data_IF_755553138583
#
_entry.id   IF_755553138583
#
_cell.length_a   1.000
_cell.length_b   1.000
_cell.length_c   1.000
_cell.angle_alpha   90.00
_cell.angle_beta   90.00
_cell.angle_gamma   90.00
#
_symmetry.space_group_name_H-M   'P 1'
#
loop_
_entity.id
_entity.type
_entity.pdbx_description
1 polymer ?
#
# COMPACT_ATOMS: atom_id res chain seq x y z
N UNK A 1 -5.29 -36.02 -46.27
CA UNK A 1 -3.77 -36.73 -45.83
C UNK A 1 -2.59 -36.44 -45.83
N UNK A 2 -3.38 -34.78 -45.44
CA UNK A 2 -1.50 -34.06 -45.15
C UNK A 2 -2.08 -33.62 -43.68
N UNK A 3 -3.00 -33.96 -42.82
CA UNK A 3 -3.37 -32.86 -41.52
C UNK A 3 -2.22 -33.65 -40.59
N UNK A 4 -2.77 -35.20 -40.50
CA UNK A 4 -2.03 -35.35 -39.69
C UNK A 4 -0.52 -35.43 -39.08
N UNK A 5 0.39 -35.31 -40.25
CA UNK A 5 1.83 -34.75 -40.36
C UNK A 5 2.00 -33.26 -39.75
N UNK A 6 1.58 -32.52 -40.03
CA UNK A 6 1.52 -31.37 -39.80
C UNK A 6 1.45 -31.18 -37.72
N UNK A 7 0.10 -31.85 -37.48
CA UNK A 7 -0.72 -31.82 -36.18
C UNK A 7 0.64 -32.67 -35.36
N UNK A 8 1.35 -33.46 -36.05
CA UNK A 8 2.27 -34.63 -35.60
C UNK A 8 3.65 -33.87 -35.35
N UNK A 9 3.77 -33.20 -35.78
CA UNK A 9 5.24 -32.10 -36.33
C UNK A 9 4.64 -30.61 -35.31
N UNK A 10 3.48 -30.18 -35.28
CA UNK A 10 3.12 -29.12 -34.06
C UNK A 10 3.39 -30.17 -32.77
N UNK A 11 3.25 -30.95 -32.32
CA UNK A 11 3.23 -32.01 -31.11
C UNK A 11 4.02 -32.20 -30.65
N UNK A 12 5.22 -32.87 -31.70
CA UNK A 12 6.80 -32.78 -31.67
C UNK A 12 7.67 -31.28 -31.23
N UNK A 13 7.15 -30.46 -31.93
CA UNK A 13 7.55 -29.41 -31.94
C UNK A 13 6.93 -28.49 -30.23
N UNK A 14 6.04 -28.59 -30.41
CA UNK A 14 5.56 -28.18 -28.61
C UNK A 14 6.61 -28.87 -27.57
N UNK A 15 6.45 -29.98 -27.77
CA UNK A 15 7.46 -30.94 -26.66
C UNK A 15 9.03 -30.11 -26.67
N UNK A 16 9.58 -30.23 -27.53
CA UNK A 16 10.62 -30.13 -27.69
C UNK A 16 11.25 -28.18 -27.53
N UNK A 17 10.00 -27.25 -27.53
CA UNK A 17 10.20 -25.81 -26.95
C UNK A 17 9.97 -26.20 -25.29
N UNK A 18 9.15 -26.87 -25.20
CA UNK A 18 9.08 -27.37 -24.07
C UNK A 18 10.44 -27.55 -22.55
N UNK A 19 10.75 -28.38 -23.54
CA UNK A 19 12.23 -29.16 -23.26
C UNK A 19 13.10 -28.11 -22.51
N UNK A 20 13.73 -27.61 -24.26
CA UNK A 20 14.74 -26.58 -24.19
C UNK A 20 14.16 -25.18 -23.16
N UNK A 21 13.19 -24.62 -23.22
CA UNK A 21 13.07 -24.42 -21.94
C UNK A 21 13.04 -24.50 -20.41
N UNK A 22 12.56 -25.86 -20.13
CA UNK A 22 12.76 -26.26 -18.75
C UNK A 22 14.39 -26.68 -18.55
N UNK A 23 14.92 -26.85 -19.33
CA UNK A 23 16.63 -26.85 -19.58
C UNK A 23 17.56 -25.17 -19.02
N UNK A 24 16.52 -24.54 -19.71
CA UNK A 24 16.85 -23.09 -19.22
C UNK A 24 16.65 -22.52 -18.27
N UNK A 25 16.09 -22.32 -17.89
CA UNK A 25 15.21 -22.78 -16.46
C UNK A 25 14.49 -23.31 -15.92
N UNK A 26 15.88 -24.21 -14.80
CA UNK A 26 14.83 -24.98 -14.02
C UNK A 26 14.04 -24.68 -12.87
N UNK A 27 12.98 -24.84 -12.24
CA UNK A 27 12.26 -24.56 -11.27
C UNK A 27 13.16 -24.39 -9.91
N UNK A 28 12.68 -23.63 -9.50
CA UNK A 28 13.54 -22.98 -8.05
C UNK A 28 13.49 -24.59 -7.32
N UNK A 29 14.19 -25.17 -6.50
CA UNK A 29 14.16 -26.32 -5.56
C UNK A 29 13.08 -25.87 -4.95
N UNK A 30 12.11 -26.41 -4.78
CA UNK A 30 11.00 -26.44 -3.36
C UNK A 30 12.11 -26.86 -1.58
N UNK A 31 11.59 -25.51 -1.22
CA UNK A 31 12.46 -25.33 0.40
C UNK A 31 11.92 -26.61 1.09
N UNK A 32 13.32 -26.84 2.55
CA UNK A 32 13.34 -28.33 2.67
C UNK A 32 11.81 -28.24 3.74
N UNK A 33 10.99 -29.38 3.58
CA UNK A 33 10.08 -29.70 4.54
C UNK A 33 10.22 -29.33 6.29
N UNK A 34 9.55 -28.36 6.79
CA UNK A 34 9.27 -27.53 7.91
C UNK A 34 8.74 -28.56 8.34
N UNK A 35 9.15 -29.44 9.37
CA UNK A 35 8.13 -30.49 10.17
C UNK A 35 6.81 -29.88 10.79
N UNK A 36 6.04 -29.84 9.70
CA UNK A 36 4.37 -29.60 10.16
C UNK A 36 3.86 -30.96 11.26
N UNK A 37 3.93 -30.61 12.15
CA UNK A 37 3.21 -31.82 12.92
C UNK A 37 1.65 -31.51 12.55
N UNK A 38 1.46 -32.40 11.81
CA UNK A 38 -0.05 -33.33 11.97
C UNK A 38 -1.27 -32.16 11.57
N UNK A 39 -1.30 -32.31 10.63
CA UNK A 39 -3.14 -32.51 9.91
C UNK A 39 -3.47 -33.93 10.00
N UNK A 40 -4.66 -34.00 9.94
CA UNK A 40 -6.07 -35.21 9.65
C UNK A 40 -7.33 -34.25 9.15
N UNK A 41 -6.92 -34.27 7.46
CA UNK A 41 -8.59 -34.90 6.95
C UNK A 41 -9.16 -33.71 6.24
N UNK A 42 -9.35 -33.85 5.24
CA UNK A 42 -10.29 -33.35 3.89
C UNK A 42 -11.31 -34.11 4.13
N UNK A 43 -12.87 -34.08 3.71
CA UNK A 43 -13.28 -34.32 2.55
C UNK A 43 -14.26 -33.32 2.06
N UNK A 44 -14.65 -33.08 1.63
CA UNK A 44 -16.56 -32.29 1.30
C UNK A 44 -15.97 -31.11 0.14
N UNK A 45 -16.37 -31.66 -1.51
CA UNK A 45 -16.63 -30.50 -2.18
C UNK A 45 -18.33 -30.07 -1.67
N UNK A 46 -18.04 -28.33 -2.20
CA UNK A 46 -19.30 -27.87 -2.67
C UNK A 46 -18.86 -26.94 -3.36
N UNK A 47 -19.71 -26.66 -4.20
CA UNK A 47 -20.13 -25.81 -5.22
C UNK A 47 -20.34 -24.47 -4.70
N UNK A 48 -19.69 -23.14 -5.11
CA UNK A 48 -20.32 -22.24 -4.66
C UNK A 48 -19.50 -20.69 -5.68
N UNK A 49 -20.66 -20.13 -6.34
CA UNK A 49 -20.25 -19.09 -7.38
C UNK A 49 -19.77 -18.11 -6.93
N UNK A 50 -18.26 -17.09 -7.19
CA UNK A 50 -18.32 -16.15 -6.99
C UNK A 50 -18.08 -14.99 -8.05
N UNK A 51 -19.28 -14.07 -7.66
CA UNK A 51 -19.10 -13.03 -8.65
C UNK A 51 -17.94 -12.38 -9.07
N UNK A 52 -17.49 -11.91 -10.57
CA UNK A 52 -16.80 -11.09 -10.59
C UNK A 52 -16.90 -9.73 -10.59
N UNK A 53 -16.17 -8.38 -9.88
CA UNK A 53 -16.38 -7.05 -10.05
C UNK A 53 -15.74 -6.67 -11.29
N UNK A 54 -16.14 -6.70 -12.64
CA UNK A 54 -15.99 -5.20 -13.12
C UNK A 54 -14.48 -4.57 -13.66
N UNK A 55 -14.36 -4.41 -14.75
CA UNK A 55 -13.01 -3.79 -15.45
C UNK A 55 -12.44 -2.63 -14.89
N UNK A 56 -11.25 -2.37 -14.79
CA UNK A 56 -10.70 -1.11 -14.55
C UNK A 56 -10.47 -0.28 -16.00
N UNK A 57 -10.54 0.55 -16.51
CA UNK A 57 -10.65 1.38 -18.43
C UNK A 57 -8.91 2.01 -17.68
N UNK A 58 -7.94 1.27 -18.63
CA UNK A 58 -6.44 1.74 -18.93
C UNK A 58 -6.27 2.90 -19.18
N UNK A 59 -5.90 4.75 -18.77
CA UNK A 59 -5.21 5.20 -20.07
C UNK A 59 -3.75 4.92 -20.56
N UNK A 60 -4.07 4.63 -21.88
CA UNK A 60 -2.58 5.23 -22.11
C UNK A 60 -2.14 6.50 -22.67
N UNK A 61 -0.95 6.68 -22.71
CA UNK A 61 -0.85 8.54 -22.05
C UNK A 61 0.63 8.19 -22.01
N UNK A 62 1.87 8.71 -22.80
CA UNK A 62 3.25 8.99 -23.29
C UNK A 62 3.68 10.33 -22.29
N UNK A 63 4.69 9.78 -21.38
CA UNK A 63 4.99 10.87 -21.21
C UNK A 63 6.53 10.99 -21.64
N UNK A 64 7.58 12.17 -22.61
CA UNK A 64 8.79 12.51 -22.55
C UNK A 64 9.50 12.84 -21.06
N UNK A 65 10.53 12.63 -21.07
CA UNK A 65 11.49 12.37 -19.95
C UNK A 65 12.00 13.65 -19.27
N UNK A 66 12.11 13.29 -17.82
CA UNK A 66 12.48 14.21 -16.80
C UNK A 66 12.73 14.07 -15.89
N UNK A 67 14.23 14.36 -14.79
CA UNK A 67 15.09 14.00 -13.87
C UNK A 67 14.10 13.69 -12.61
N UNK A 68 14.90 12.81 -11.70
CA UNK A 68 14.24 12.97 -10.49
C UNK A 68 14.51 14.30 -9.36
N UNK A 69 13.31 14.91 -8.80
CA UNK A 69 13.56 16.72 -8.11
C UNK A 69 13.61 15.62 -6.95
N UNK A 70 14.61 16.15 -6.07
CA UNK A 70 14.70 15.90 -4.75
C UNK A 70 14.53 17.55 -4.20
N UNK A 71 13.60 16.93 -2.99
CA UNK A 71 13.00 18.64 -2.64
C UNK A 71 11.67 19.01 -3.15
N UNK A 72 10.42 18.32 -1.73
CA UNK A 72 9.32 18.72 -1.59
C UNK A 72 9.46 19.63 -0.36
N UNK A 73 9.61 20.26 0.09
CA UNK A 73 9.53 21.25 0.82
C UNK A 73 8.18 22.08 0.53
N UNK A 74 7.07 22.25 1.27
CA UNK A 74 5.88 23.43 1.47
C UNK A 74 5.40 24.43 0.86
N UNK A 75 3.64 24.14 0.62
CA UNK A 75 3.10 25.41 0.72
C UNK A 75 2.01 25.04 1.01
N UNK A 76 0.47 25.51 1.26
CA UNK A 76 0.30 25.84 2.30
C UNK A 76 -0.57 25.86 3.78
N UNK A 77 -0.89 27.00 4.25
CA UNK A 77 -1.95 26.87 5.36
C UNK A 77 -3.29 26.20 4.88
N UNK A 78 -3.81 25.07 5.49
CA UNK A 78 -4.73 24.27 4.58
C UNK A 78 -3.75 22.46 4.18
N UNK A 79 -2.40 22.60 4.55
CA UNK A 79 -1.62 22.04 4.22
C UNK A 79 -0.58 21.73 5.02
N UNK A 80 -0.67 22.25 6.37
CA UNK A 80 0.42 22.05 7.86
C UNK A 80 0.20 20.30 8.28
N UNK A 81 1.76 19.94 7.98
CA UNK A 81 2.49 18.63 8.17
C UNK A 81 3.03 18.47 8.97
N UNK A 82 2.96 17.24 10.09
CA UNK A 82 3.21 16.82 10.90
C UNK A 82 5.15 16.25 10.96
N UNK A 83 6.22 16.73 11.08
CA UNK A 83 7.29 15.75 10.45
C UNK A 83 7.37 14.44 11.69
N UNK A 84 8.29 13.55 11.30
CA UNK A 84 8.21 12.12 11.64
C UNK A 84 9.80 12.19 12.54
N UNK A 85 9.77 12.49 13.80
CA UNK A 85 11.24 12.36 13.70
C UNK A 85 11.53 10.33 14.70
N UNK A 86 12.07 9.81 13.69
CA UNK A 86 12.71 8.52 14.08
C UNK A 86 14.15 8.60 13.49
N UNK A 87 14.58 7.32 14.11
CA UNK A 87 16.04 7.02 13.60
C UNK A 87 16.28 6.23 12.21
N UNK A 88 14.85 5.62 11.64
CA UNK A 88 14.83 4.74 10.46
C UNK A 88 14.34 4.73 9.32
N UNK A 89 13.17 6.17 10.00
CA UNK A 89 11.97 6.80 9.19
C UNK A 89 12.31 7.86 9.00
N UNK A 90 11.80 8.41 7.29
CA UNK A 90 11.88 9.87 7.77
C UNK A 90 10.67 10.23 6.76
N UNK A 91 10.02 11.40 6.80
CA UNK A 91 9.22 11.77 6.83
C UNK A 91 7.63 12.95 7.02
N UNK A 92 6.83 13.42 6.58
CA UNK A 92 5.73 13.71 7.58
C UNK A 92 4.11 13.44 6.83
N UNK A 93 3.05 13.45 8.17
CA UNK A 93 2.18 13.34 7.60
C UNK A 93 1.05 14.46 7.89
N UNK A 94 0.39 15.11 7.11
CA UNK A 94 -0.25 15.70 6.23
C UNK A 94 -1.72 15.83 7.83
N UNK A 95 -1.62 16.95 8.05
CA UNK A 95 -3.20 17.19 9.03
C UNK A 95 -4.88 17.06 8.08
N UNK A 96 -4.73 16.86 6.58
CA UNK A 96 -5.87 16.80 5.51
C UNK A 96 -5.79 15.56 5.54
N UNK A 97 -6.87 14.85 6.03
CA UNK A 97 -7.69 13.67 5.32
C UNK A 97 -7.20 12.28 6.41
N UNK A 98 -6.00 12.53 7.48
CA UNK A 98 -6.18 11.41 8.24
C UNK A 98 -5.10 10.71 7.85
N UNK A 99 -4.74 11.03 6.93
CA UNK A 99 -3.42 10.13 6.01
C UNK A 99 -1.72 9.63 6.09
N UNK A 100 -1.82 8.59 6.08
CA UNK A 100 -0.41 8.88 6.13
C UNK A 100 0.42 8.37 4.70
N UNK A 101 1.38 9.32 3.97
CA UNK A 101 1.32 9.40 2.53
C UNK A 101 2.99 9.58 2.23
N UNK A 102 3.50 10.05 3.59
CA UNK A 102 5.16 10.52 2.99
C UNK A 102 5.79 10.03 4.35
N UNK A 103 6.26 8.56 3.55
CA UNK A 103 7.06 8.09 4.45
C UNK A 103 8.69 7.20 3.41
N UNK A 104 9.72 7.46 3.78
CA UNK A 104 11.18 7.06 3.42
C UNK A 104 11.63 6.07 4.46
N UNK A 105 12.40 5.22 4.27
CA UNK A 105 13.32 4.21 4.55
C UNK A 105 14.70 4.84 4.73
N UNK A 106 15.17 5.04 5.62
CA UNK A 106 16.93 5.33 6.10
C UNK A 106 18.14 4.29 6.04
N UNK A 107 17.50 3.27 6.33
CA UNK A 107 18.38 2.12 6.09
C UNK A 107 18.09 1.48 4.62
N UNK A 108 17.59 1.92 3.53
CA UNK A 108 17.25 0.73 2.25
C UNK A 108 17.39 1.88 1.10
N UNK A 109 17.58 1.28 0.31
CA UNK A 109 18.26 2.06 -0.86
C UNK A 109 17.74 1.42 -2.28
N UNK A 110 17.36 2.06 -3.83
CA UNK A 110 16.40 1.37 -4.94
C UNK A 110 17.79 0.38 -5.58
N UNK A 111 18.68 0.83 -5.45
CA UNK A 111 19.59 -0.07 -5.58
C UNK A 111 21.12 -0.40 -4.95
N UNK A 112 22.24 -1.42 -4.77
CA UNK A 112 23.35 -1.52 -4.64
C UNK A 112 24.65 -0.49 -4.33
N UNK A 113 23.98 0.67 -5.19
CA UNK A 113 24.90 1.97 -5.24
C UNK A 113 24.69 2.81 -3.60
N UNK A 114 26.37 2.74 -3.05
CA UNK A 114 25.75 3.80 -1.48
C UNK A 114 25.24 5.32 -2.07
N UNK A 115 25.20 5.81 -3.14
CA UNK A 115 24.67 6.77 -3.47
C UNK A 115 23.38 6.84 -4.24
N UNK A 116 23.09 5.80 -4.20
CA UNK A 116 21.42 5.38 -4.65
C UNK A 116 20.17 6.22 -3.34
N UNK A 117 19.52 6.96 -4.26
CA UNK A 117 18.31 7.47 -3.48
C UNK A 117 17.54 6.32 -2.44
N UNK A 118 16.87 6.84 -1.01
CA UNK A 118 16.77 6.03 -0.34
C UNK A 118 15.41 5.67 -0.84
N UNK A 119 14.50 4.13 -0.17
CA UNK A 119 13.21 4.43 -0.76
C UNK A 119 12.27 4.30 -0.26
N UNK A 120 11.33 5.61 -1.05
CA UNK A 120 10.17 6.22 -0.54
C UNK A 120 9.37 5.03 -0.38
N UNK A 121 8.64 4.59 0.67
CA UNK A 121 7.78 3.35 0.93
C UNK A 121 6.18 4.57 0.70
N UNK A 122 5.98 5.29 0.84
CA UNK A 122 4.91 5.49 0.96
C UNK A 122 4.82 7.22 0.23
N UNK A 123 3.87 7.53 -0.66
CA UNK A 123 4.18 8.72 -1.66
C UNK A 123 2.85 9.55 -1.85
N UNK A 124 2.65 10.19 -1.76
CA UNK A 124 1.31 11.34 -1.80
C UNK A 124 0.47 11.14 -3.05
N UNK A 125 -0.50 11.33 -2.46
CA UNK A 125 -1.76 11.65 -3.89
C UNK A 125 -1.48 12.25 -5.11
N UNK A 126 -1.35 12.19 -6.38
CA UNK A 126 -0.87 12.94 -7.44
C UNK A 126 -0.17 13.08 -7.90
N UNK A 127 1.09 11.90 -7.04
CA UNK A 127 2.17 11.99 -8.22
C UNK A 127 2.29 10.38 -8.44
N UNK A 128 3.01 10.04 -9.89
CA UNK A 128 3.17 9.23 -10.53
C UNK A 128 3.36 7.71 -9.55
N UNK A 129 2.98 6.66 -9.15
CA UNK A 129 3.07 5.79 -8.29
C UNK A 129 2.74 6.11 -6.84
N UNK A 130 1.83 6.75 -6.76
CA UNK A 130 0.91 7.18 -5.07
C UNK A 130 0.79 5.90 -4.43
N UNK A 131 1.44 5.82 -3.63
CA UNK A 131 1.20 5.16 -2.46
C UNK A 131 0.55 5.45 -0.91
N UNK A 132 -0.31 5.34 -0.56
CA UNK A 132 -0.52 5.97 0.57
C UNK A 132 -1.51 5.10 1.38
N UNK A 133 -1.40 5.45 2.73
CA UNK A 133 -2.38 4.94 3.60
C UNK A 133 -3.62 6.03 4.33
N UNK A 134 -4.94 5.74 4.50
CA UNK A 134 -5.87 6.31 4.75
C UNK A 134 -6.63 5.92 5.73
N UNK A 135 -6.86 7.01 6.85
CA UNK A 135 -8.21 6.42 7.85
C UNK A 135 -9.70 7.29 7.46
N UNK A 136 -10.78 6.01 7.04
CA UNK A 136 -11.82 6.70 6.74
C UNK A 136 -13.10 6.69 7.77
N UNK A 137 -14.23 7.03 7.93
CA UNK A 137 -15.54 6.92 8.62
C UNK A 137 -16.31 6.80 7.69
N UNK A 138 -17.27 5.82 7.80
CA UNK A 138 -18.77 5.94 6.99
C UNK A 138 -19.52 5.50 8.41
N UNK A 139 -20.59 6.49 8.35
CA UNK A 139 -22.20 6.19 9.26
C UNK A 139 -22.65 5.38 8.77
N UNK A 140 -23.03 4.35 9.63
CA UNK A 140 -24.31 3.18 9.30
C UNK A 140 -25.82 3.89 8.86
N UNK A 141 -26.39 5.25 9.26
CA UNK A 141 -27.53 5.65 8.51
C UNK A 141 -27.19 6.46 7.56
N UNK A 142 -26.02 6.38 6.70
CA UNK A 142 -25.50 7.42 5.82
C UNK A 142 -25.96 9.22 5.69
N UNK A 143 -27.06 9.37 6.88
CA UNK A 143 -27.11 10.41 7.39
C UNK A 143 -26.07 11.44 8.09
N UNK A 144 -25.31 10.99 8.85
CA UNK A 144 -24.44 11.27 9.86
C UNK A 144 -23.04 12.35 9.01
N UNK A 145 -22.76 13.49 9.08
CA UNK A 145 -21.39 13.75 8.79
C UNK A 145 -20.23 13.54 9.14
N UNK A 146 -19.58 12.51 8.24
CA UNK A 146 -18.01 12.08 8.90
C UNK A 146 -16.98 12.55 8.12
N UNK A 147 -15.88 12.70 8.06
CA UNK A 147 -14.49 13.43 7.49
C UNK A 147 -14.54 12.65 5.94
N UNK A 148 -13.99 13.46 5.55
CA UNK A 148 -13.66 13.15 4.24
C UNK A 148 -11.99 13.22 3.96
N UNK A 149 -11.62 12.72 2.62
CA UNK A 149 -10.19 13.11 2.41
C UNK A 149 -9.54 14.34 2.57
N UNK A 150 -10.56 15.58 2.60
CA UNK A 150 -10.32 16.61 2.14
C UNK A 150 -10.75 17.34 3.44
N UNK A 151 -11.01 16.37 4.63
CA UNK A 151 -11.44 16.60 6.20
C UNK A 151 -9.84 17.51 7.12
N UNK A 152 -9.84 18.79 7.23
CA UNK A 152 -8.88 19.18 8.14
C UNK A 152 -9.32 18.98 9.37
N UNK A 153 -7.90 18.16 10.27
CA UNK A 153 -7.79 17.99 11.47
C UNK A 153 -6.76 18.57 12.08
N UNK A 154 -7.37 18.85 13.51
CA UNK A 154 -6.92 19.26 14.77
C UNK A 154 -6.09 18.57 15.55
N UNK A 155 -5.04 19.37 15.65
CA UNK A 155 -3.75 18.61 16.43
C UNK A 155 -2.96 19.55 17.52
N UNK A 156 -2.49 19.21 18.86
CA UNK A 156 -1.71 19.66 20.01
C UNK A 156 -0.32 19.37 19.60
N UNK A 157 -0.35 18.39 19.00
CA UNK A 157 1.08 17.68 18.36
C UNK A 157 1.64 18.32 17.65
N UNK A 158 3.23 18.52 17.81
CA UNK A 158 4.11 19.14 16.72
C UNK A 158 5.16 17.83 16.05
N UNK A 159 4.97 16.89 16.20
CA UNK A 159 5.92 15.56 15.66
C UNK A 159 5.79 14.33 16.32
N UNK A 160 5.84 13.16 15.55
CA UNK A 160 5.37 12.35 15.41
C UNK A 160 6.76 11.37 15.99
N UNK A 161 7.15 10.89 17.20
CA UNK A 161 7.89 10.06 17.56
C UNK A 161 7.75 8.85 17.99
N UNK A 162 8.89 7.99 18.43
CA UNK A 162 8.57 6.07 19.28
C UNK A 162 7.38 6.65 20.60
N UNK A 163 7.75 7.51 21.09
CA UNK A 163 7.46 8.02 22.44
C UNK A 163 6.14 9.14 22.62
N UNK A 164 5.73 9.77 21.02
CA UNK A 164 4.74 10.60 21.59
C UNK A 164 4.07 10.44 20.19
N UNK A 165 3.04 9.92 20.52
CA UNK A 165 1.30 9.46 19.44
C UNK A 165 1.24 10.62 18.91
N UNK A 166 0.71 10.80 17.63
CA UNK A 166 0.31 11.87 17.14
C UNK A 166 -1.50 11.75 16.96
N UNK A 167 -2.05 12.74 17.98
CA UNK A 167 -3.44 12.56 18.09
C UNK A 167 -3.80 13.65 17.22
N UNK A 168 -4.95 13.19 16.57
CA UNK A 168 -6.19 14.11 15.79
C UNK A 168 -7.18 14.00 16.58
N UNK A 169 -8.16 15.40 16.22
CA UNK A 169 -9.24 15.73 16.78
C UNK A 169 -10.46 16.45 15.52
N UNK A 170 -11.63 16.00 15.28
CA UNK A 170 -12.56 16.24 14.63
C UNK A 170 -13.58 16.63 15.25
N UNK A 171 -14.46 17.29 14.63
CA UNK A 171 -16.11 17.39 15.41
C UNK A 171 -17.31 17.54 14.18
N UNK A 172 -18.11 17.06 14.32
CA UNK A 172 -19.27 17.64 13.39
C UNK A 172 -20.49 18.50 13.56
N UNK A 173 -20.11 19.05 14.77
CA UNK A 173 -21.40 20.08 15.28
C UNK A 173 -22.61 19.48 16.04
N UNK A 174 -22.78 18.43 15.57
CA UNK A 174 -23.55 17.52 15.58
C UNK A 174 -24.04 16.31 16.74
N UNK A 175 -22.84 16.22 17.88
CA UNK A 175 -22.58 15.46 18.55
C UNK A 175 -21.91 14.57 18.37
N UNK A 176 -21.10 14.32 17.42
CA UNK A 176 -20.04 13.49 16.96
C UNK A 176 -18.97 14.06 16.82
N UNK A 177 -17.68 12.99 17.72
CA UNK A 177 -16.36 13.76 18.13
C UNK A 177 -15.64 12.73 17.83
N UNK A 178 -14.55 12.86 16.69
CA UNK A 178 -13.47 11.81 16.87
C UNK A 178 -12.04 12.40 16.82
N UNK A 179 -10.95 11.14 17.20
CA UNK A 179 -9.77 11.25 17.75
C UNK A 179 -8.97 10.19 17.26
N UNK A 180 -8.63 10.14 16.03
CA UNK A 180 -7.36 9.07 15.91
C UNK A 180 -6.14 9.60 16.32
N UNK A 181 -5.70 8.40 16.61
CA UNK A 181 -4.34 8.45 17.42
C UNK A 181 -3.58 7.73 15.88
N UNK A 182 -2.46 8.21 15.71
CA UNK A 182 -1.38 7.64 14.73
C UNK A 182 0.05 7.19 15.57
N UNK A 183 0.49 6.30 15.84
CA UNK A 183 1.23 5.55 16.64
C UNK A 183 2.65 5.16 16.03
N UNK A 184 3.71 5.35 16.52
CA UNK A 184 5.15 4.17 15.83
C UNK A 184 5.75 4.00 16.61
N UNK A 185 5.32 2.24 16.48
CA UNK A 185 5.29 0.89 17.53
C UNK A 185 6.02 -0.27 17.16
N UNK A 186 7.68 -0.26 17.50
CA UNK A 186 8.18 -1.51 16.80
C UNK A 186 9.23 -0.73 15.50
N UNK A 187 8.82 -1.47 14.35
CA UNK A 187 9.21 -0.87 12.94
C UNK A 187 7.87 -0.35 12.23
N UNK A 188 6.65 -0.21 12.98
CA UNK A 188 5.75 -0.24 12.07
C UNK A 188 5.14 1.21 12.36
N UNK A 189 4.29 1.64 11.26
CA UNK A 189 3.58 3.08 11.96
C UNK A 189 2.16 2.21 12.05
N UNK A 190 1.48 2.77 13.18
CA UNK A 190 -0.20 2.43 12.68
C UNK A 190 -1.20 3.55 13.31
N UNK A 191 -2.57 3.71 12.56
CA UNK A 191 -3.06 4.20 12.75
C UNK A 191 -4.51 3.72 13.60
N UNK A 192 -5.08 4.39 14.38
CA UNK A 192 -5.90 4.09 15.08
C UNK A 192 -6.77 4.77 15.23
N UNK A 193 -8.56 4.94 14.98
CA UNK A 193 -9.70 5.93 15.23
C UNK A 193 -10.81 5.41 16.31
N UNK A 194 -10.65 6.29 16.78
CA UNK A 194 -11.44 6.42 18.00
C UNK A 194 -13.01 7.43 17.84
N UNK A 195 -14.13 7.23 17.70
CA UNK A 195 -15.41 8.05 18.32
C UNK A 195 -16.28 7.69 19.32
N UNK A 196 -16.57 9.00 19.15
CA UNK A 196 -17.51 9.08 20.44
C UNK A 196 -19.06 9.53 19.98
N UNK A 197 -19.87 9.20 20.42
CA UNK A 197 -21.25 10.05 20.12
C UNK A 197 -22.08 10.31 21.20
N UNK A 198 -21.98 11.88 21.67
CA UNK A 198 -22.79 12.30 23.08
C UNK A 198 -24.26 11.96 22.82
#
# INVERSE_FOLDING_TARGET
MLDNRNLLLAIVLSIGILLVFQMMMPPPEPPPPTEEAGAPGAPGAATDTIPTPGGMPAPSGVVPGGKPAVGQQARGADGARIPIDDARIDGSIPLTGARIDSITLKDYRQTTDPESPLIALLSPPGQRGAFYAELGWVAADGATTTPTQDTLWSTNDRTLTRERPLKLAWDNGAGLALTPTIVHWGRCIVAVGEGRRE
#
